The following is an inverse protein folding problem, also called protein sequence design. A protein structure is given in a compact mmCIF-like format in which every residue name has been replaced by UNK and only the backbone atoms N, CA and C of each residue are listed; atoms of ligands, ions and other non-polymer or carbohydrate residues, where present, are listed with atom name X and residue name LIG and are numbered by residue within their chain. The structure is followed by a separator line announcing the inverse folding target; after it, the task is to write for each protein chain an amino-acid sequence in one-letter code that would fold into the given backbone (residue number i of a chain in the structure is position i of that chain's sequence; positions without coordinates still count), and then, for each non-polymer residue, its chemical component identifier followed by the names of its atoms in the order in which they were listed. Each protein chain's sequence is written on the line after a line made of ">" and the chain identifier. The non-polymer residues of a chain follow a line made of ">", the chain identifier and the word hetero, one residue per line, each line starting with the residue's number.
data_IF_462883798124
#
_entry.id   IF_462883798124
#
_cell.length_a   1.000
_cell.length_b   1.000
_cell.length_c   1.000
_cell.angle_alpha   90.00
_cell.angle_beta   90.00
_cell.angle_gamma   90.00
#
_symmetry.space_group_name_H-M   'P 1'
#
loop_
_entity.id
_entity.type
_entity.pdbx_description
1 polymer ?
#
# COMPACT_ATOMS: atom_id res chain seq x y z
N UNK A 1 9.49 -5.54 -13.00
CA UNK A 1 10.43 -4.31 -13.51
C UNK A 1 11.40 -4.99 -14.21
N UNK A 2 11.66 -5.03 -15.45
CA UNK A 2 13.15 -5.41 -16.21
C UNK A 2 14.46 -4.38 -15.87
N UNK A 3 14.36 -4.29 -14.37
CA UNK A 3 15.78 -4.04 -14.24
C UNK A 3 17.06 -4.81 -14.89
N UNK A 4 17.33 -4.48 -15.78
CA UNK A 4 18.75 -5.20 -16.66
C UNK A 4 19.48 -5.54 -15.85
N UNK A 5 20.25 -6.49 -15.13
CA UNK A 5 21.34 -6.86 -13.95
C UNK A 5 22.48 -6.10 -14.46
N UNK A 6 23.25 -5.87 -13.24
CA UNK A 6 24.01 -4.81 -14.22
C UNK A 6 25.32 -6.02 -14.83
N UNK A 7 25.28 -7.54 -14.87
CA UNK A 7 26.18 -7.70 -16.28
C UNK A 7 25.24 -7.44 -17.69
N UNK A 8 24.19 -7.61 -17.58
CA UNK A 8 23.98 -7.16 -18.86
C UNK A 8 23.85 -5.47 -19.40
N UNK A 9 23.73 -4.85 -18.40
CA UNK A 9 23.95 -3.56 -18.54
C UNK A 9 25.32 -2.98 -18.85
N UNK A 10 26.49 -3.71 -18.57
CA UNK A 10 27.99 -3.90 -18.10
C UNK A 10 27.97 -4.43 -19.91
N UNK A 11 27.77 -5.44 -20.18
CA UNK A 11 27.61 -5.93 -22.16
C UNK A 11 26.96 -4.62 -23.07
N UNK A 12 26.15 -4.37 -22.70
CA UNK A 12 25.21 -3.14 -23.42
C UNK A 12 26.01 -1.88 -23.38
N UNK A 13 26.76 -1.55 -22.54
CA UNK A 13 27.16 -0.62 -22.20
C UNK A 13 28.86 -0.36 -23.62
N UNK A 14 29.67 -1.62 -22.98
CA UNK A 14 30.80 -1.87 -23.70
C UNK A 14 30.30 -1.77 -25.29
N UNK A 15 29.29 -2.44 -25.67
CA UNK A 15 28.80 -3.12 -26.97
C UNK A 15 28.76 -1.61 -28.00
N UNK A 16 28.09 -0.12 -26.92
CA UNK A 16 27.65 0.66 -27.57
C UNK A 16 29.03 1.63 -27.34
N UNK A 17 29.77 1.57 -26.23
CA UNK A 17 31.12 2.34 -26.35
C UNK A 17 31.90 1.94 -27.58
N UNK A 18 32.06 0.83 -28.05
CA UNK A 18 32.70 0.42 -29.15
C UNK A 18 31.53 -0.57 -30.26
N UNK A 19 31.23 0.44 -31.54
CA UNK A 19 30.34 -0.20 -32.07
C UNK A 19 30.72 -1.54 -32.95
N UNK A 20 31.96 -1.49 -33.01
CA UNK A 20 32.64 -2.99 -33.78
C UNK A 20 33.03 -3.70 -33.19
N UNK A 21 32.94 -4.11 -31.99
CA UNK A 21 32.75 -5.41 -31.27
C UNK A 21 31.93 -6.03 -30.76
N UNK A 22 32.17 -6.96 -30.88
CA UNK A 22 31.60 -8.16 -30.81
C UNK A 22 30.87 -8.40 -29.23
N UNK A 23 30.09 -9.33 -29.12
CA UNK A 23 29.03 -9.61 -28.07
C UNK A 23 29.91 -10.31 -27.24
N UNK A 24 31.38 -11.40 -27.90
CA UNK A 24 31.73 -12.39 -27.14
C UNK A 24 33.53 -11.55 -26.79
N UNK A 25 33.63 -10.23 -27.92
CA UNK A 25 34.71 -9.67 -27.39
C UNK A 25 34.89 -8.69 -26.44
N UNK A 26 33.41 -8.03 -25.98
CA UNK A 26 33.20 -7.01 -25.01
C UNK A 26 32.68 -8.34 -23.87
N UNK A 27 32.65 -9.32 -23.97
CA UNK A 27 32.25 -10.50 -22.74
C UNK A 27 33.54 -10.47 -22.48
N UNK A 28 34.72 -10.83 -23.10
CA UNK A 28 36.12 -11.28 -23.08
C UNK A 28 36.96 -9.94 -22.63
N UNK A 29 36.59 -8.56 -22.84
CA UNK A 29 37.32 -7.05 -22.11
C UNK A 29 36.51 -7.25 -20.97
N UNK A 30 35.46 -7.50 -20.13
CA UNK A 30 34.55 -7.64 -19.07
C UNK A 30 35.50 -8.78 -18.29
N UNK A 31 35.79 -9.52 -18.61
CA UNK A 31 36.55 -10.81 -17.80
C UNK A 31 35.55 -12.17 -17.46
N UNK A 32 34.05 -11.85 -18.12
CA UNK A 32 32.98 -12.55 -17.87
C UNK A 32 32.83 -13.97 -18.10
N UNK A 33 32.76 -15.11 -18.01
CA UNK A 33 32.65 -16.59 -18.09
C UNK A 33 31.41 -16.58 -19.05
N UNK A 34 31.80 -17.66 -19.51
CA UNK A 34 31.10 -18.32 -20.55
C UNK A 34 29.18 -18.39 -20.48
N UNK A 35 29.05 -18.67 -18.87
CA UNK A 35 27.79 -19.11 -18.14
C UNK A 35 27.17 -17.64 -18.07
N UNK A 36 27.67 -16.54 -17.49
CA UNK A 36 27.74 -15.03 -17.24
C UNK A 36 27.26 -14.45 -18.50
N UNK A 37 28.10 -14.53 -19.48
CA UNK A 37 27.75 -14.68 -20.98
C UNK A 37 26.12 -14.67 -21.44
N UNK A 38 25.87 -16.04 -21.19
CA UNK A 38 24.88 -16.82 -21.96
C UNK A 38 23.45 -16.29 -20.92
N UNK A 39 23.89 -15.79 -19.47
CA UNK A 39 23.10 -15.47 -19.02
C UNK A 39 22.44 -13.79 -19.39
N UNK A 40 23.37 -13.37 -19.57
CA UNK A 40 23.29 -12.01 -20.28
C UNK A 40 22.85 -11.65 -21.77
N UNK A 41 22.99 -12.46 -22.05
CA UNK A 41 22.56 -12.24 -23.75
C UNK A 41 21.14 -13.24 -23.82
N UNK A 42 20.97 -13.95 -22.94
CA UNK A 42 19.00 -14.28 -22.95
C UNK A 42 18.55 -13.44 -22.24
N UNK A 43 18.85 -12.27 -21.50
CA UNK A 43 18.31 -11.34 -20.57
C UNK A 43 18.14 -10.22 -21.57
N UNK A 44 18.77 -9.69 -22.68
CA UNK A 44 19.14 -8.42 -23.29
C UNK A 44 18.29 -9.14 -24.80
N UNK A 45 18.06 -10.06 -25.02
CA UNK A 45 17.26 -11.00 -26.54
C UNK A 45 15.75 -10.93 -25.85
N UNK A 46 15.37 -11.26 -24.64
CA UNK A 46 14.00 -10.84 -24.04
C UNK A 46 13.59 -9.71 -23.78
N UNK A 47 14.89 -8.77 -23.46
CA UNK A 47 14.40 -7.34 -23.77
C UNK A 47 14.30 -6.59 -24.48
N UNK A 48 14.84 -7.31 -25.75
CA UNK A 48 14.69 -7.29 -27.28
C UNK A 48 15.92 -5.89 -27.75
N UNK A 49 17.11 -5.86 -27.02
CA UNK A 49 18.33 -5.06 -26.88
C UNK A 49 18.91 -5.91 -28.04
N UNK A 50 19.01 -7.18 -28.69
CA UNK A 50 19.88 -7.91 -29.18
C UNK A 50 18.80 -8.68 -29.76
N UNK A 51 19.51 -8.61 -31.10
CA UNK A 51 18.18 -9.53 -32.30
C UNK A 51 19.75 -10.77 -33.01
N UNK A 52 18.82 -11.63 -33.43
CA UNK A 52 19.66 -12.66 -33.94
C UNK A 52 19.20 -12.34 -35.48
N UNK A 53 20.79 -12.84 -36.21
CA UNK A 53 20.55 -12.28 -37.36
C UNK A 53 20.64 -13.71 -38.35
N UNK A 54 19.22 -14.01 -39.05
CA UNK A 54 18.93 -15.25 -39.73
C UNK A 54 20.12 -15.27 -40.74
N UNK A 55 20.50 -16.76 -40.57
CA UNK A 55 21.15 -17.07 -40.93
C UNK A 55 22.93 -17.45 -40.83
N UNK A 56 23.18 -16.62 -39.93
CA UNK A 56 24.66 -16.83 -39.14
C UNK A 56 23.92 -16.98 -37.49
N UNK A 57 23.30 -17.01 -37.18
CA UNK A 57 23.18 -17.05 -35.55
C UNK A 57 23.88 -16.58 -34.64
N UNK A 58 24.77 -15.37 -35.07
CA UNK A 58 25.09 -14.34 -34.28
C UNK A 58 23.88 -13.31 -33.47
N UNK A 59 24.10 -13.51 -32.60
CA UNK A 59 23.26 -12.13 -31.66
C UNK A 59 24.33 -10.31 -32.42
N UNK A 60 23.39 -9.81 -32.75
CA UNK A 60 23.96 -8.52 -33.10
C UNK A 60 23.40 -7.08 -31.93
N UNK A 61 24.14 -6.35 -31.19
CA UNK A 61 23.20 -5.49 -30.85
C UNK A 61 22.31 -4.14 -31.66
N UNK A 62 21.24 -4.38 -31.22
CA UNK A 62 20.68 -2.75 -31.96
C UNK A 62 21.52 -1.52 -32.29
N UNK A 63 21.43 -1.17 -32.90
CA UNK A 63 22.10 0.94 -33.33
C UNK A 63 21.81 1.53 -31.92
N UNK A 64 22.40 2.14 -30.96
CA UNK A 64 22.46 3.14 -30.15
C UNK A 64 20.82 3.54 -30.00
N UNK A 65 20.58 4.45 -31.35
CA UNK A 65 19.47 5.02 -31.13
C UNK A 65 18.25 4.01 -31.04
N UNK A 66 18.09 2.62 -31.73
CA UNK A 66 17.47 1.54 -31.55
C UNK A 66 17.37 0.85 -30.49
N UNK A 67 18.65 0.84 -29.36
CA UNK A 67 18.49 0.62 -27.94
C UNK A 67 18.19 1.49 -27.16
N UNK A 68 18.00 3.06 -27.34
CA UNK A 68 17.38 3.57 -26.47
C UNK A 68 15.63 3.73 -26.94
N UNK A 69 15.33 3.42 -28.43
CA UNK A 69 13.96 3.36 -28.59
C UNK A 69 13.14 2.35 -27.86
N UNK A 70 14.47 1.40 -27.81
CA UNK A 70 13.79 -0.17 -27.21
C UNK A 70 13.80 0.04 -25.48
N UNK A 71 14.45 0.82 -24.78
CA UNK A 71 14.57 0.65 -23.86
C UNK A 71 13.07 2.24 -23.11
N UNK A 72 13.15 3.02 -24.18
CA UNK A 72 11.77 3.97 -24.07
C UNK A 72 10.52 3.07 -24.15
N UNK A 73 10.63 2.22 -25.00
CA UNK A 73 9.53 1.64 -25.05
C UNK A 73 9.08 0.68 -23.89
N UNK A 74 10.21 -0.40 -23.38
CA UNK A 74 9.90 -1.19 -22.42
C UNK A 74 9.68 -0.14 -21.12
N UNK A 75 10.07 1.21 -21.17
CA UNK A 75 10.21 2.12 -19.15
C UNK A 75 8.29 2.52 -20.03
N UNK A 76 7.77 2.65 -21.53
CA UNK A 76 6.43 2.85 -21.28
C UNK A 76 5.31 1.76 -21.46
N UNK A 77 6.13 -0.08 -21.96
CA UNK A 77 5.24 -0.81 -21.54
C UNK A 77 4.58 -1.50 -20.03
N UNK A 78 5.97 -0.70 -18.92
CA UNK A 78 5.99 -1.14 -17.81
C UNK A 78 5.02 -0.17 -17.16
N UNK A 79 5.30 1.66 -17.64
CA UNK A 79 3.74 2.13 -17.33
C UNK A 79 2.78 1.72 -17.47
N UNK A 80 2.42 1.48 -18.62
CA UNK A 80 1.10 1.22 -19.28
C UNK A 80 0.38 -0.36 -18.44
N UNK A 81 1.31 -1.21 -18.17
CA UNK A 81 1.03 -2.18 -16.77
C UNK A 81 0.08 -1.75 -15.74
N UNK A 82 1.27 -1.00 -15.11
CA UNK A 82 0.97 -0.27 -13.97
C UNK A 82 -0.24 0.70 -13.74
N UNK A 83 -0.31 1.42 -15.10
CA UNK A 83 -1.82 1.97 -15.21
C UNK A 83 -3.36 1.20 -15.32
N UNK A 84 -2.99 -0.12 -16.64
CA UNK A 84 -3.60 -0.91 -16.36
C UNK A 84 -4.18 -2.26 -14.89
N UNK A 85 -3.23 -2.16 -14.06
CA UNK A 85 -3.00 -2.79 -12.90
C UNK A 85 -3.80 -1.64 -11.60
N UNK A 86 -3.89 -0.39 -11.56
CA UNK A 86 -4.21 0.59 -11.02
C UNK A 86 -6.09 0.15 -11.53
N UNK A 87 -6.39 0.42 -12.84
CA UNK A 87 -7.44 0.47 -13.28
C UNK A 87 -8.31 -0.73 -13.32
N UNK A 88 -7.82 -1.46 -13.30
CA UNK A 88 -8.27 -3.36 -12.56
C UNK A 88 -8.06 -3.18 -11.19
N UNK A 89 -7.93 -2.54 -10.25
CA UNK A 89 -8.07 -2.73 -8.69
C UNK A 89 -9.39 -1.28 -8.72
N UNK A 90 -9.09 -0.58 -9.37
CA UNK A 90 -10.49 0.38 -9.17
C UNK A 90 -11.99 0.33 -9.88
N UNK A 91 -12.03 -0.60 -11.15
CA UNK A 91 -13.08 -1.49 -10.89
C UNK A 91 -13.35 -2.68 -10.40
N UNK A 92 -12.25 -3.44 -9.87
CA UNK A 92 -12.52 -4.14 -7.97
C UNK A 92 -12.84 -3.32 -7.20
N UNK A 93 -12.66 -2.35 -7.02
CA UNK A 93 -13.50 -1.78 -5.72
C UNK A 93 -14.58 -0.77 -6.28
N UNK A 94 -14.66 -0.44 -6.87
CA UNK A 94 -16.03 -0.37 -7.50
C UNK A 94 -17.36 -1.40 -7.47
N UNK A 95 -17.12 -2.34 -8.44
CA UNK A 95 -17.47 -3.08 -7.76
C UNK A 95 -17.96 -3.71 -6.31
N UNK A 96 -17.24 -3.98 -5.24
CA UNK A 96 -17.04 -4.07 -4.12
C UNK A 96 -18.19 -2.78 -3.57
N UNK A 97 -18.02 -1.48 -3.79
CA UNK A 97 -18.49 -0.42 -3.47
C UNK A 97 -20.08 -0.37 -3.92
N UNK A 98 -20.33 -0.86 -5.07
CA UNK A 98 -21.83 -0.92 -5.47
C UNK A 98 -22.11 -2.27 -4.63
N UNK A 99 -21.43 -3.38 -4.36
CA UNK A 99 -21.97 -4.34 -3.81
C UNK A 99 -22.34 -4.15 -1.83
N UNK A 100 -21.40 -3.35 -1.63
CA UNK A 100 -21.55 -3.12 0.08
C UNK A 100 -22.89 -1.65 -0.13
N UNK A 101 -22.64 -0.42 -0.84
CA UNK A 101 -24.16 0.19 -1.21
C UNK A 101 -25.05 -0.47 -1.08
N UNK A 102 -25.44 -1.95 -2.12
CA UNK A 102 -26.68 -2.76 -2.08
C UNK A 102 -26.59 -3.32 -0.67
N UNK A 103 -26.03 -4.01 -0.23
CA UNK A 103 -26.21 -4.44 1.23
C UNK A 103 -26.69 -3.36 2.22
N UNK A 104 -26.02 -2.06 2.32
CA UNK A 104 -26.59 -0.86 3.24
C UNK A 104 -28.02 -0.36 2.36
N UNK A 105 -28.42 -0.80 1.53
CA UNK A 105 -29.59 -0.06 0.84
C UNK A 105 -30.78 -0.94 1.25
N UNK A 106 -30.03 -2.59 1.27
CA UNK A 106 -31.24 -3.45 1.47
C UNK A 106 -31.55 -4.06 3.21
N UNK A 107 -31.08 -2.97 3.73
CA UNK A 107 -31.82 -2.41 5.45
C UNK A 107 -32.21 -4.20 6.52
N UNK A 108 -30.78 -4.91 5.89
CA UNK A 108 -30.28 -5.88 7.07
C UNK A 108 -31.79 -6.69 6.85
N UNK A 109 -31.94 -7.18 6.00
CA UNK A 109 -32.92 -8.19 4.93
C UNK A 109 -31.70 -9.55 4.37
N UNK A 110 -30.12 -9.75 4.67
CA UNK A 110 -29.71 -10.14 3.99
C UNK A 110 -29.53 -11.45 5.78
N UNK A 111 -30.27 -12.67 5.72
CA UNK A 111 -29.99 -13.70 6.90
C UNK A 111 -28.58 -13.67 7.84
N UNK A 112 -27.81 -13.35 6.68
CA UNK A 112 -26.64 -13.74 6.99
C UNK A 112 -25.33 -12.73 7.46
N UNK A 113 -26.13 -11.47 7.64
CA UNK A 113 -25.34 -10.13 8.22
C UNK A 113 -26.18 -9.76 9.59
N UNK A 114 -25.05 -9.63 10.34
CA UNK A 114 -25.42 -9.12 11.92
C UNK A 114 -24.59 -7.73 12.04
N UNK A 115 -25.12 -6.60 12.53
CA UNK A 115 -24.42 -5.52 13.39
C UNK A 115 -24.34 -5.45 14.32
N UNK A 116 -23.06 -5.16 14.89
CA UNK A 116 -22.10 -4.67 16.60
C UNK A 116 -22.09 -3.35 16.84
N UNK A 117 -22.67 -3.45 18.09
CA UNK A 117 -22.30 -1.41 18.14
C UNK A 117 -21.69 -2.27 19.46
N UNK A 118 -20.56 -0.93 19.46
CA UNK A 118 -19.80 -0.58 20.87
C UNK A 118 -18.37 -1.69 20.50
N UNK A 119 -17.75 -1.13 21.66
CA UNK A 119 -16.55 -1.80 21.32
C UNK A 119 -16.32 -3.42 22.33
N UNK A 120 -16.92 -3.28 23.19
CA UNK A 120 -16.95 -4.76 23.64
C UNK A 120 -17.70 -5.58 23.06
N UNK A 121 -18.73 -5.10 22.47
CA UNK A 121 -19.66 -6.52 21.55
C UNK A 121 -18.54 -6.62 20.25
N UNK A 122 -17.33 -5.74 20.03
CA UNK A 122 -16.95 -6.00 18.46
C UNK A 122 -16.03 -6.95 19.13
N UNK A 123 -15.54 -6.81 20.25
CA UNK A 123 -14.28 -7.16 20.67
C UNK A 123 -14.31 -9.16 21.01
N UNK A 124 -15.86 -9.46 21.95
CA UNK A 124 -16.50 -10.31 22.24
C UNK A 124 -17.18 -11.05 21.09
N UNK A 125 -16.96 -10.79 19.91
CA UNK A 125 -17.23 -11.37 18.90
C UNK A 125 -15.81 -12.03 17.99
N UNK A 126 -15.30 -11.07 17.64
CA UNK A 126 -13.59 -11.17 17.30
C UNK A 126 -13.22 -12.33 18.15
N UNK A 127 -13.15 -12.14 19.55
CA UNK A 127 -12.75 -13.25 20.76
C UNK A 127 -13.25 -14.89 20.38
N UNK A 128 -14.60 -14.73 20.34
CA UNK A 128 -15.40 -16.26 20.68
C UNK A 128 -15.35 -16.73 19.12
N UNK A 129 -14.44 -15.70 17.74
CA UNK A 129 -14.72 -16.82 16.37
C UNK A 129 -13.26 -16.88 16.42
N UNK A 130 -12.16 -16.34 16.64
CA UNK A 130 -10.78 -16.44 16.91
C UNK A 130 -10.39 -17.71 17.62
N UNK A 131 -11.00 -17.77 18.91
CA UNK A 131 -10.85 -19.35 19.53
C UNK A 131 -11.47 -20.22 18.89
N UNK A 132 -12.17 -20.13 18.24
CA UNK A 132 -12.91 -21.30 17.09
C UNK A 132 -11.98 -21.56 15.61
N UNK A 133 -10.97 -20.40 15.54
CA UNK A 133 -10.33 -20.77 14.27
C UNK A 133 -9.96 -22.02 14.22
N UNK A 134 -9.86 -22.60 13.06
CA UNK A 134 -8.85 -24.54 12.88
C UNK A 134 -7.81 -23.75 11.75
N UNK A 135 -8.21 -22.92 10.33
CA UNK A 135 -7.12 -23.18 9.57
C UNK A 135 -6.85 -21.70 8.86
N UNK A 136 -7.44 -20.75 8.91
CA UNK A 136 -6.45 -18.89 8.56
C UNK A 136 -7.01 -17.99 9.52
N UNK A 137 -6.85 -16.98 9.36
CA UNK A 137 -7.15 -16.11 9.84
C UNK A 137 -6.54 -14.91 8.95
N UNK A 138 -7.09 -13.99 8.18
CA UNK A 138 -6.94 -12.85 7.03
C UNK A 138 -7.18 -11.34 7.51
N UNK A 139 -6.39 -10.52 7.86
CA UNK A 139 -6.62 -9.07 8.09
C UNK A 139 -5.92 -7.97 7.39
N UNK A 140 -7.02 -6.99 6.87
CA UNK A 140 -6.37 -5.49 6.05
C UNK A 140 -6.76 -4.45 7.61
N UNK A 141 -5.24 -4.01 7.38
CA UNK A 141 -5.71 -2.45 8.93
C UNK A 141 -5.35 -1.77 8.12
N UNK A 142 -6.35 -0.36 7.52
CA UNK A 142 -5.76 0.82 7.11
C UNK A 142 -6.29 1.65 8.04
N UNK A 143 -5.56 2.74 8.19
CA UNK A 143 -5.59 3.75 9.20
C UNK A 143 -4.20 3.38 10.16
N UNK A 144 -4.00 4.59 10.82
CA UNK A 144 -2.85 4.76 11.88
C UNK A 144 -2.52 3.82 13.03
N UNK A 145 -1.31 3.20 13.59
CA UNK A 145 -1.32 2.60 14.61
C UNK A 145 -2.64 2.75 15.88
N UNK A 146 -3.32 1.54 15.92
CA UNK A 146 -4.39 1.60 17.50
C UNK A 146 -3.27 1.95 19.02
N UNK A 147 -3.74 2.34 19.54
CA UNK A 147 -3.38 2.98 20.66
C UNK A 147 -2.89 1.90 21.28
N UNK A 148 -1.79 1.71 21.75
CA UNK A 148 -0.54 0.81 22.54
C UNK A 148 -0.99 -0.54 23.23
N UNK A 149 -2.47 -0.25 24.01
CA UNK A 149 -2.90 -0.99 24.85
C UNK A 149 -4.17 -1.73 24.38
N UNK A 150 -4.45 -0.94 23.21
CA UNK A 150 -5.28 -1.81 22.08
C UNK A 150 -4.66 -2.67 21.46
N UNK A 151 -3.21 -2.46 21.04
CA UNK A 151 -2.45 -3.04 20.01
C UNK A 151 -2.08 -4.83 21.03
N UNK A 152 -1.83 -4.19 22.35
CA UNK A 152 -1.42 -5.40 23.06
C UNK A 152 -2.32 -6.48 23.33
N UNK A 153 -3.45 -5.96 23.48
CA UNK A 153 -4.69 -6.86 23.70
C UNK A 153 -4.79 -7.57 22.41
N UNK A 154 -4.48 -7.18 21.15
CA UNK A 154 -4.98 -7.61 20.06
C UNK A 154 -3.58 -8.85 20.02
N UNK A 155 -2.47 -8.29 20.40
CA UNK A 155 -1.34 -9.44 20.29
C UNK A 155 -1.83 -11.00 21.41
N UNK A 156 -2.13 -10.57 22.31
CA UNK A 156 -2.23 -11.53 23.18
C UNK A 156 -3.49 -12.25 22.33
N UNK A 157 -4.41 -12.29 21.62
CA UNK A 157 -5.08 -12.84 21.07
C UNK A 157 -4.78 -13.65 19.62
N UNK A 158 -3.78 -12.83 19.15
CA UNK A 158 -3.14 -13.34 17.78
C UNK A 158 -2.24 -14.61 18.23
N UNK A 159 -1.88 -14.53 19.57
CA UNK A 159 -0.57 -15.15 19.77
C UNK A 159 -1.69 -17.00 20.55
N UNK A 160 -3.06 -16.68 20.81
CA UNK A 160 -3.84 -18.04 20.98
C UNK A 160 -4.32 -18.21 19.98
N UNK A 161 -4.37 -17.61 18.73
CA UNK A 161 -4.59 -18.43 16.89
C UNK A 161 -3.97 -19.19 16.81
N UNK A 162 -2.52 -17.96 16.59
CA UNK A 162 -0.64 -18.62 16.35
C UNK A 162 -0.84 -20.00 16.89
N UNK A 163 -0.52 -19.94 18.40
CA UNK A 163 -0.32 -21.37 18.90
C UNK A 163 -1.07 -22.57 18.85
N UNK A 164 -2.63 -22.51 18.45
CA UNK A 164 -3.24 -23.35 17.61
C UNK A 164 -3.05 -24.15 16.62
N UNK A 165 -2.13 -23.26 15.87
CA UNK A 165 -1.99 -23.88 14.77
C UNK A 165 -2.68 -23.31 13.45
N UNK A 166 -3.29 -22.23 13.61
CA UNK A 166 -3.97 -21.62 12.37
C UNK A 166 -2.82 -20.60 12.01
N UNK A 167 -3.43 -20.43 9.90
CA UNK A 167 -2.26 -19.44 10.00
C UNK A 167 -2.86 -17.92 9.47
N UNK A 168 -1.85 -17.52 10.18
CA UNK A 168 -2.43 -16.12 10.12
C UNK A 168 -1.57 -14.56 9.21
N UNK A 169 -2.44 -14.27 8.43
CA UNK A 169 -1.64 -13.15 7.28
C UNK A 169 -2.35 -12.09 7.69
N UNK A 170 -1.52 -11.23 7.25
CA UNK A 170 -1.95 -9.76 7.82
C UNK A 170 -1.51 -8.47 6.53
N UNK A 171 -2.36 -7.77 6.42
CA UNK A 171 -1.46 -6.74 5.78
C UNK A 171 -1.74 -5.39 6.34
N UNK A 172 -0.57 -4.02 6.20
CA UNK A 172 -0.76 -2.98 6.86
C UNK A 172 -0.18 -1.97 5.86
N UNK A 173 -0.82 -0.91 6.19
CA UNK A 173 0.18 0.62 5.85
C UNK A 173 1.41 0.46 5.71
N UNK A 174 2.68 0.49 4.88
CA UNK A 174 3.56 1.04 5.27
C UNK A 174 3.97 2.30 6.21
N UNK A 175 3.02 3.08 6.18
CA UNK A 175 3.13 4.02 7.35
C UNK A 175 3.12 3.63 8.62
N UNK A 176 2.76 2.17 9.11
CA UNK A 176 3.28 1.63 10.09
C UNK A 176 4.51 1.59 10.57
N UNK A 177 5.22 1.32 9.74
CA UNK A 177 6.59 1.22 9.75
C UNK A 177 7.24 2.13 10.60
N UNK A 178 6.85 3.68 10.31
CA UNK A 178 7.48 5.04 10.44
C UNK A 178 7.16 5.20 11.67
N UNK A 179 6.08 4.29 12.65
CA UNK A 179 5.90 4.88 13.85
C UNK A 179 6.61 3.68 15.04
N UNK A 180 7.26 3.98 15.94
CA UNK A 180 8.12 2.65 16.68
C UNK A 180 7.50 1.68 16.76
N UNK A 181 6.61 2.15 17.73
CA UNK A 181 5.66 0.85 18.39
C UNK A 181 4.57 0.30 17.01
N UNK A 182 4.46 0.86 16.15
CA UNK A 182 3.59 -0.08 15.14
C UNK A 182 4.51 -0.50 14.26
N UNK A 183 6.09 -0.37 13.80
CA UNK A 183 7.12 -1.37 13.60
C UNK A 183 7.04 -2.69 14.67
N UNK A 184 7.37 -2.22 15.89
CA UNK A 184 7.46 -2.93 16.85
C UNK A 184 6.40 -4.16 17.15
N UNK A 185 5.10 -3.52 16.36
CA UNK A 185 4.03 -4.35 16.42
C UNK A 185 3.94 -5.31 15.61
N UNK A 186 3.95 -4.96 14.34
CA UNK A 186 4.61 -5.58 12.98
C UNK A 186 5.52 -6.78 13.20
N UNK A 187 6.98 -6.11 13.90
CA UNK A 187 7.60 -7.47 13.84
C UNK A 187 7.38 -8.29 15.32
N UNK A 188 6.41 -8.16 16.53
CA UNK A 188 6.06 -8.97 17.22
C UNK A 188 5.22 -9.85 16.89
N UNK A 189 4.21 -9.66 15.79
CA UNK A 189 3.41 -10.55 14.88
C UNK A 189 4.45 -11.51 14.07
N UNK A 190 5.18 -10.88 12.99
CA UNK A 190 6.27 -11.63 12.99
C UNK A 190 6.91 -13.15 13.57
N UNK A 191 7.30 -12.64 14.82
CA UNK A 191 8.11 -13.37 15.46
C UNK A 191 7.19 -14.29 16.38
N UNK A 192 5.74 -14.18 16.21
CA UNK A 192 4.75 -14.62 16.66
C UNK A 192 4.39 -15.99 15.71
N UNK A 193 4.78 -15.85 14.29
CA UNK A 193 4.64 -16.78 13.55
C UNK A 193 3.45 -16.01 12.59
N UNK A 194 3.41 -14.90 12.69
CA UNK A 194 2.52 -14.97 11.50
C UNK A 194 2.99 -14.02 10.23
N UNK A 195 2.63 -14.05 9.04
CA UNK A 195 2.96 -13.57 8.02
C UNK A 195 2.11 -12.03 7.75
N UNK A 196 2.89 -11.18 7.77
CA UNK A 196 2.76 -9.88 7.49
C UNK A 196 3.49 -9.53 6.53
N UNK A 197 2.25 -8.63 5.28
CA UNK A 197 2.61 -7.56 4.06
C UNK A 197 2.58 -6.61 4.82
N UNK A 198 3.30 -5.09 3.76
CA UNK A 198 2.52 -4.12 3.99
C UNK A 198 3.09 -3.35 2.56
N UNK A 199 1.62 -2.55 2.30
CA UNK A 199 1.25 -1.68 1.11
C UNK A 199 0.96 -0.20 1.53
N UNK A 200 1.08 0.84 0.40
CA UNK A 200 1.23 1.97 0.16
C UNK A 200 -0.92 2.57 0.29
N UNK A 201 -1.83 1.50 0.17
CA UNK A 201 -2.97 1.68 0.15
C UNK A 201 -4.12 0.05 0.38
N UNK A 202 -4.53 0.65 1.47
CA UNK A 202 -5.67 -0.43 1.72
C UNK A 202 -7.20 -0.39 1.59
N UNK A 203 -7.95 -1.10 0.88
CA UNK A 203 -9.01 0.11 0.51
C UNK A 203 -10.66 -0.31 1.73
N UNK A 204 -10.02 -0.79 2.73
CA UNK A 204 -11.43 -0.74 4.45
C UNK A 204 -10.34 -2.09 4.97
N UNK A 205 -10.91 -1.78 6.49
CA UNK A 205 -10.67 -2.59 7.24
C UNK A 205 -11.45 -4.03 6.92
N UNK A 206 -10.46 -5.35 7.65
CA UNK A 206 -11.39 -6.44 7.19
C UNK A 206 -10.39 -7.35 8.52
N UNK A 207 -11.54 -8.07 9.30
CA UNK A 207 -10.63 -9.34 9.63
C UNK A 207 -11.78 -10.49 9.14
N UNK A 208 -11.26 -11.43 8.55
CA UNK A 208 -11.87 -13.10 8.45
C UNK A 208 -11.56 -13.75 9.00
N UNK A 209 -12.41 -14.73 9.33
CA UNK A 209 -11.59 -16.21 9.93
C UNK A 209 -12.34 -17.67 9.61
N UNK A 210 -11.54 -18.61 8.87
CA UNK A 210 -11.65 -19.75 8.48
C UNK A 210 -12.61 -19.80 7.09
N UNK A 211 -12.55 -18.55 6.33
CA UNK A 211 -13.46 -18.09 5.23
C UNK A 211 -15.08 -18.54 5.67
N UNK A 212 -15.27 -18.16 6.73
CA UNK A 212 -16.80 -18.41 7.12
C UNK A 212 -17.20 -17.19 7.78
N UNK A 213 -16.53 -16.19 8.17
CA UNK A 213 -16.74 -14.68 8.42
C UNK A 213 -15.65 -13.74 8.48
N UNK A 214 -16.57 -12.43 8.13
CA UNK A 214 -15.88 -11.26 7.88
C UNK A 214 -16.07 -10.59 9.02
N UNK A 215 -15.67 -9.48 10.00
CA UNK A 215 -15.91 -8.03 10.50
C UNK A 215 -14.95 -6.91 9.46
N UNK A 216 -16.35 -6.19 9.20
CA UNK A 216 -15.61 -4.86 8.50
C UNK A 216 -16.29 -3.47 9.66
N UNK A 217 -15.71 -2.75 9.51
CA UNK A 217 -16.21 -1.52 10.32
C UNK A 217 -17.18 -1.34 9.58
N UNK A 218 -18.58 -0.55 10.13
CA UNK A 218 -19.46 0.53 9.86
C UNK A 218 -18.65 2.19 10.09
N UNK A 219 -18.16 2.74 8.52
CA UNK A 219 -18.04 4.33 8.74
C UNK A 219 -18.47 5.22 9.65
N UNK A 220 -18.77 5.67 10.75
CA UNK A 220 -19.43 6.13 11.46
C UNK A 220 -20.29 7.64 10.76
N UNK A 221 -21.69 7.19 10.59
CA UNK A 221 -22.27 8.07 9.85
C UNK A 221 -22.18 9.28 10.45
N UNK A 222 -22.02 10.56 9.51
CA UNK A 222 -22.05 11.87 10.41
C UNK A 222 -23.24 12.44 10.78
N UNK A 223 -23.55 12.16 11.96
CA UNK A 223 -24.60 12.97 13.29
C UNK A 223 -24.47 14.32 12.99
N UNK A 224 -23.74 15.18 12.82
CA UNK A 224 -23.96 16.46 12.60
C UNK A 224 -22.93 16.85 13.24
N UNK A 225 -22.39 18.30 14.21
CA UNK A 225 -21.84 18.80 14.71
C UNK A 225 -22.69 19.02 15.97
N UNK A 226 -22.34 17.93 17.45
CA UNK A 226 -23.66 17.60 18.20
C UNK A 226 -23.66 16.82 18.91
N UNK A 227 -23.41 15.26 18.36
CA UNK A 227 -23.73 14.23 18.13
C UNK A 227 -22.48 13.46 19.61
N UNK A 228 -23.09 12.44 20.24
CA UNK A 228 -22.04 12.05 21.07
C UNK A 228 -21.23 11.20 20.20
N UNK A 229 -19.80 10.88 20.72
CA UNK A 229 -19.14 10.17 20.10
C UNK A 229 -19.48 8.71 19.18
N UNK A 230 -19.79 8.47 18.08
CA UNK A 230 -20.16 7.75 17.08
C UNK A 230 -19.75 6.62 18.02
N UNK A 231 -20.52 5.55 18.30
CA UNK A 231 -20.13 4.08 19.28
C UNK A 231 -19.67 3.17 17.97
N UNK A 232 -18.36 2.30 18.15
CA UNK A 232 -17.89 1.58 16.95
C UNK A 232 -18.76 1.08 16.57
N UNK A 233 -18.84 1.07 15.47
CA UNK A 233 -19.86 -0.38 14.62
C UNK A 233 -19.13 -1.20 13.96
N UNK A 234 -19.34 -2.20 13.75
CA UNK A 234 -18.86 -3.23 12.78
C UNK A 234 -20.38 -4.18 12.29
N UNK A 235 -20.35 -5.07 10.78
CA UNK A 235 -20.89 -5.43 10.35
C UNK A 235 -20.11 -7.52 10.15
N UNK A 236 -20.26 -7.78 11.12
CA UNK A 236 -20.13 -9.26 11.07
C UNK A 236 -21.10 -10.25 9.62
N UNK A 237 -20.56 -10.48 8.78
CA UNK A 237 -20.97 -11.36 7.63
C UNK A 237 -20.32 -12.54 7.34
N UNK A 238 -21.57 -13.33 6.98
CA UNK A 238 -21.12 -14.58 6.80
C UNK A 238 -21.97 -15.51 5.59
N UNK A 239 -22.79 -14.52 4.50
CA UNK A 239 -22.93 -14.71 3.14
C UNK A 239 -21.65 -15.66 2.42
N UNK A 240 -21.54 -16.19 1.79
CA UNK A 240 -20.56 -17.63 1.25
C UNK A 240 -19.43 -16.26 -0.15
N UNK A 241 -20.90 -15.44 -0.86
CA UNK A 241 -20.54 -14.43 -1.73
C UNK A 241 -19.78 -12.86 -1.37
N UNK A 242 -19.83 -12.96 -0.37
CA UNK A 242 -19.19 -11.97 0.21
C UNK A 242 -18.00 -12.22 0.72
N UNK A 243 -17.87 -13.65 1.30
CA UNK A 243 -16.90 -14.05 2.21
C UNK A 243 -15.34 -14.33 1.22
N UNK A 244 -16.15 -14.81 -0.06
CA UNK A 244 -15.45 -15.16 -1.35
C UNK A 244 -14.73 -14.01 -2.07
N UNK A 245 -15.54 -12.69 -2.08
CA UNK A 245 -15.29 -11.28 -2.72
C UNK A 245 -14.48 -10.45 -1.73
N UNK A 246 -14.52 -10.63 -0.14
CA UNK A 246 -13.46 -10.15 0.41
C UNK A 246 -12.05 -11.14 0.56
N UNK A 247 -12.19 -12.19 0.42
CA UNK A 247 -10.57 -13.18 -0.19
C UNK A 247 -10.03 -12.61 -1.04
N UNK A 248 -11.00 -12.43 -2.19
CA UNK A 248 -10.16 -12.30 -3.41
C UNK A 248 -9.75 -10.61 -3.48
N UNK A 249 -10.32 -9.40 -2.51
CA UNK A 249 -9.26 -8.61 -2.27
C UNK A 249 -8.15 -8.50 -1.46
N UNK A 250 -8.52 -9.11 -0.64
CA UNK A 250 -7.14 -9.59 0.65
C UNK A 250 -5.98 -10.63 -0.46
N UNK A 251 -6.43 -11.16 -1.33
CA UNK A 251 -5.56 -11.50 -1.91
C UNK A 251 -5.02 -11.18 -3.09
N UNK A 252 -5.71 -10.08 -3.58
CA UNK A 252 -4.93 -8.90 -4.25
C UNK A 252 -3.95 -8.21 -3.60
N UNK A 253 -4.44 -7.66 -2.14
CA UNK A 253 -3.56 -6.76 -1.39
C UNK A 253 -2.62 -7.42 -0.94
N UNK A 254 -2.34 -8.84 -0.32
CA UNK A 254 -1.94 -9.72 -0.37
C UNK A 254 -0.15 -9.60 -1.27
N UNK A 255 -0.62 -10.43 -2.68
CA UNK A 255 0.13 -10.37 -3.52
C UNK A 255 1.10 -9.07 -3.65
N UNK A 256 0.60 -8.09 -3.72
CA UNK A 256 1.43 -6.45 -4.32
C UNK A 256 1.76 -5.99 -2.63
N UNK A 257 1.24 -6.80 -1.35
CA UNK A 257 2.08 -6.48 -0.57
C UNK A 257 3.77 -6.62 -0.25
N UNK A 258 4.37 -6.01 -0.12
CA UNK A 258 6.05 -6.08 0.52
C UNK A 258 5.87 -6.83 1.72
N UNK A 259 6.80 -8.43 1.55
CA UNK A 259 7.08 -8.72 3.21
C UNK A 259 8.31 -8.47 3.92
N UNK A 260 8.82 -7.21 3.25
CA UNK A 260 10.17 -6.47 3.95
C UNK A 260 9.62 -5.17 4.94
N UNK A 261 9.49 -5.72 6.14
CA UNK A 261 9.81 -4.67 7.41
C UNK A 261 10.53 -3.92 7.38
N UNK A 262 11.85 -3.79 6.34
CA UNK A 262 13.40 -2.60 6.56
C UNK A 262 12.52 -1.76 5.93
N UNK A 263 14.10 -0.63 5.72
CA UNK A 263 13.87 0.44 5.32
C UNK A 263 13.93 0.08 3.23
N UNK A 264 13.65 -1.25 2.65
CA UNK A 264 13.64 -1.51 1.69
C UNK A 264 12.45 -1.56 0.91
N UNK A 265 11.45 -0.76 1.46
CA UNK A 265 9.88 -0.76 1.13
C UNK A 265 10.39 0.12 -0.29
N UNK A 266 10.35 -0.55 -1.46
CA UNK A 266 9.98 0.43 -2.50
C UNK A 266 8.73 1.46 -2.62
N UNK A 267 9.12 2.13 -2.21
CA UNK A 267 8.28 3.24 -1.81
C UNK A 267 8.15 5.08 -1.14
N UNK A 268 8.65 5.09 -2.60
CA UNK A 268 9.53 6.35 -2.87
C UNK A 268 10.48 6.88 -1.97
N UNK A 269 11.80 6.73 -2.20
CA UNK A 269 13.05 7.58 -1.81
C UNK A 269 13.07 8.88 -2.40
N UNK A 270 13.04 9.75 -0.74
CA UNK A 270 13.64 10.86 -0.58
C UNK A 270 13.44 12.01 -1.65
N UNK A 271 12.24 13.23 -1.37
CA UNK A 271 12.37 14.39 -1.27
C UNK A 271 11.09 15.21 -0.61
N UNK A 272 12.08 15.92 0.74
CA UNK A 272 10.89 16.63 1.32
C UNK A 272 11.05 16.41 3.00
N UNK A 273 11.55 17.36 3.77
CA UNK A 273 11.35 17.42 4.79
C UNK A 273 10.19 17.17 5.82
N UNK A 274 10.30 16.49 6.46
CA UNK A 274 9.34 16.07 7.47
C UNK A 274 8.32 17.15 8.15
N UNK A 275 7.05 16.89 8.35
CA UNK A 275 6.29 18.35 8.94
C UNK A 275 6.37 17.98 10.52
N UNK A 276 6.62 18.67 11.32
CA UNK A 276 6.61 18.32 12.84
C UNK A 276 5.18 18.35 13.55
N UNK A 277 4.85 18.16 14.61
CA UNK A 277 3.65 17.71 15.22
C UNK A 277 2.71 18.86 15.15
N UNK A 278 3.15 19.96 15.16
CA UNK A 278 2.03 21.25 15.21
C UNK A 278 1.54 21.54 13.49
N UNK A 279 2.48 21.32 13.17
CA UNK A 279 2.63 21.39 11.24
C UNK A 279 1.67 20.42 10.34
N UNK A 280 2.11 18.87 11.14
CA UNK A 280 0.63 17.87 10.84
C UNK A 280 -0.50 18.17 11.47
N UNK A 281 -0.75 19.12 12.89
CA UNK A 281 -2.00 19.72 13.28
C UNK A 281 -2.57 20.80 12.36
N UNK A 282 -1.80 21.44 11.74
CA UNK A 282 -2.45 22.51 11.11
C UNK A 282 -2.91 22.10 9.67
N UNK A 283 -2.34 20.92 9.12
CA UNK A 283 -2.60 20.58 7.83
C UNK A 283 -4.04 19.62 8.10
N UNK A 284 -4.09 19.14 9.24
CA UNK A 284 -5.49 18.15 9.39
C UNK A 284 -6.41 19.11 9.85
N UNK A 285 -6.21 20.39 10.04
CA UNK A 285 -7.32 21.38 10.62
C UNK A 285 -7.76 22.19 9.21
N UNK A 286 -6.29 22.36 8.34
CA UNK A 286 -7.23 23.09 7.01
C UNK A 286 -7.53 22.04 6.46
N UNK A 287 -7.00 20.63 6.34
CA UNK A 287 -7.92 19.39 5.78
C UNK A 287 -9.97 19.70 6.39
N UNK A 288 -10.10 19.94 7.05
CA UNK A 288 -11.53 19.90 7.60
C UNK A 288 -12.10 21.01 7.80
N UNK A 289 -11.73 22.09 6.90
CA UNK A 289 -12.43 23.10 6.36
C UNK A 289 -12.23 24.34 7.15
N UNK A 290 -11.31 24.34 8.42
CA UNK A 290 -11.31 25.54 9.67
C UNK A 290 -10.21 26.29 9.15
N UNK A 291 -11.33 27.82 9.45
CA UNK A 291 -10.35 29.06 9.19
C UNK A 291 -9.13 29.14 10.03
N UNK A 292 -8.23 30.17 9.55
CA UNK A 292 -7.37 30.61 9.77
C UNK A 292 -7.25 31.00 11.34
N UNK A 293 -7.92 32.17 11.75
CA UNK A 293 -8.60 32.13 13.22
C UNK A 293 -9.15 31.59 13.95
N UNK A 294 -9.83 29.96 13.45
CA UNK A 294 -10.11 29.41 14.99
C UNK A 294 -8.98 28.44 14.69
N UNK A 295 -8.05 27.67 13.60
CA UNK A 295 -6.91 27.07 13.90
C UNK A 295 -5.63 27.75 15.10
N UNK A 296 -5.19 28.80 14.65
CA UNK A 296 -4.70 29.75 15.75
C UNK A 296 -5.24 29.58 17.37
N UNK A 297 -6.30 29.66 17.48
CA UNK A 297 -6.75 29.86 18.79
C UNK A 297 -6.64 28.49 19.16
N UNK A 298 -6.89 27.54 18.49
CA UNK A 298 -7.26 26.08 18.72
C UNK A 298 -5.36 25.48 19.49
N UNK A 299 -4.62 26.25 18.41
CA UNK A 299 -3.16 25.70 18.58
C UNK A 299 -2.43 26.70 19.81
N UNK A 300 -3.42 27.61 20.07
CA UNK A 300 -2.74 28.66 21.22
C UNK A 300 -1.88 30.16 20.70
N UNK A 301 -1.78 29.99 19.79
CA UNK A 301 -0.95 30.79 18.69
C UNK A 301 -1.17 32.12 18.22
N UNK A 302 -0.82 33.18 17.97
CA UNK A 302 -0.90 34.18 17.30
C UNK A 302 -1.33 34.08 15.64
N UNK A 303 -1.91 34.41 14.77
CA UNK A 303 -2.68 34.50 13.74
C UNK A 303 -1.18 34.63 12.88
N UNK A 304 -0.12 35.55 13.24
CA UNK A 304 1.26 35.80 12.17
C UNK A 304 1.90 34.63 12.56
N UNK A 305 1.88 33.96 13.59
CA UNK A 305 2.95 32.35 13.87
C UNK A 305 2.17 31.79 12.87
N UNK A 306 0.81 31.31 12.72
CA UNK A 306 0.35 30.81 12.18
C UNK A 306 0.94 30.93 10.59
N UNK A 307 0.51 31.94 9.93
CA UNK A 307 1.22 32.46 8.81
C UNK A 307 2.48 31.76 8.32
N UNK A 308 3.16 32.16 9.45
CA UNK A 308 4.71 31.80 8.91
C UNK A 308 4.36 30.36 9.08
N UNK A 309 4.02 29.45 9.92
CA UNK A 309 3.75 27.68 10.02
C UNK A 309 3.31 27.51 8.89
N UNK A 310 2.10 28.02 8.11
CA UNK A 310 1.63 27.83 6.75
C UNK A 310 3.17 27.99 5.62
N UNK A 311 3.58 28.46 5.73
CA UNK A 311 4.34 28.70 4.76
C UNK A 311 5.72 27.73 4.66
N UNK A 312 6.05 27.59 5.52
CA UNK A 312 7.32 26.25 6.25
C UNK A 312 6.36 25.06 5.76
N UNK A 313 5.24 25.02 6.14
CA UNK A 313 4.16 23.35 5.60
C UNK A 313 4.28 23.42 4.23
N UNK A 314 4.17 24.83 3.33
CA UNK A 314 3.93 24.60 2.17
C UNK A 314 5.64 24.30 1.87
N UNK A 315 6.63 25.12 1.62
CA UNK A 315 8.19 24.70 1.42
C UNK A 315 8.28 23.21 1.52
N UNK A 316 8.11 22.52 2.94
CA UNK A 316 8.49 21.33 3.16
C UNK A 316 7.23 19.99 2.37
N UNK A 317 6.14 20.72 1.54
CA UNK A 317 5.65 19.74 0.75
C UNK A 317 5.58 20.22 -0.35
N UNK A 318 6.57 21.01 -1.22
CA UNK A 318 7.15 21.68 -2.59
C UNK A 318 5.68 21.93 -3.07
N UNK A 319 4.87 23.39 -2.59
CA UNK A 319 3.97 23.56 -2.86
C UNK A 319 3.97 24.98 -3.35
N UNK A 320 3.34 25.44 -4.43
CA UNK A 320 2.96 27.15 -4.83
C UNK A 320 1.87 27.31 -3.94
N UNK A 321 0.90 26.66 -3.41
CA UNK A 321 -0.39 27.58 -3.66
C UNK A 321 -1.19 26.61 -1.81
N UNK A 322 -1.69 26.84 -1.36
CA UNK A 322 -2.01 26.15 -0.09
C UNK A 322 -3.21 24.49 -0.53
N UNK A 323 -4.27 25.21 -1.78
CA UNK A 323 -4.77 23.82 -2.89
C UNK A 323 -3.42 22.80 -3.21
N UNK A 324 -2.52 23.32 -3.38
CA UNK A 324 -1.29 22.45 -3.96
C UNK A 324 -0.67 21.54 -2.37
N UNK A 325 -0.61 22.06 -1.65
CA UNK A 325 -0.10 21.69 -0.18
C UNK A 325 -1.55 20.47 0.62
N UNK A 326 -2.36 20.94 0.19
CA UNK A 326 -3.64 20.22 0.55
C UNK A 326 -3.41 19.06 -0.19
N UNK A 327 -3.49 18.84 -1.58
CA UNK A 327 -3.01 17.42 -2.72
C UNK A 327 -2.43 16.98 -1.96
N UNK A 328 -1.19 17.47 -2.11
CA UNK A 328 0.29 16.56 -1.57
C UNK A 328 0.27 16.21 -0.13
N UNK A 329 -0.66 16.70 0.83
CA UNK A 329 -0.76 16.28 2.17
C UNK A 329 -1.60 15.27 2.11
N UNK A 330 -2.51 15.25 1.00
CA UNK A 330 -3.40 14.13 0.68
C UNK A 330 -2.43 12.84 0.39
N UNK A 331 -1.97 13.01 -0.45
CA UNK A 331 -1.08 11.86 -0.97
C UNK A 331 -0.58 10.93 -0.80
N UNK A 332 0.41 11.72 0.51
CA UNK A 332 0.80 11.67 1.92
C UNK A 332 0.56 10.51 3.08
N UNK A 333 -1.14 10.75 2.80
CA UNK A 333 -1.98 9.98 3.84
C UNK A 333 -2.12 10.73 5.48
N UNK A 334 -1.80 12.48 5.11
CA UNK A 334 -1.79 13.08 6.00
C UNK A 334 -3.08 13.96 6.32
N UNK A 335 -4.15 14.10 5.49
CA UNK A 335 -5.13 14.84 5.14
C UNK A 335 -6.24 13.18 5.38
N UNK A 336 -7.30 12.86 5.40
CA UNK A 336 -8.15 12.68 4.82
C UNK A 336 -9.20 12.95 4.11
N UNK A 337 -9.15 12.94 2.85
CA UNK A 337 -9.85 13.42 1.98
C UNK A 337 -11.17 13.11 1.79
N UNK A 338 -12.26 13.52 2.85
CA UNK A 338 -13.44 13.37 2.39
C UNK A 338 -14.07 13.58 1.06
N UNK A 339 -14.02 13.59 0.19
CA UNK A 339 -14.99 14.23 -1.20
C UNK A 339 -16.90 14.08 -0.74
N UNK A 340 -16.71 15.76 0.12
CA UNK A 340 -18.20 16.06 -0.05
C UNK A 340 -18.54 15.99 -1.59
N UNK A 341 -19.37 15.00 -1.94
CA UNK A 341 -20.21 15.31 -3.51
C UNK A 341 -21.16 16.01 -2.83
N UNK A 342 -21.38 17.12 -3.51
CA UNK A 342 -22.53 18.06 -3.54
C UNK A 342 -23.86 17.60 -3.72
#
# INVERSE_FOLDING_TARGET
>A
MYALTDLAHRLLQTTLADPSITLRDAARSLGLTEEELALGLDELARAGLVRRLEGRGELVTLTPDAVFARLVALQQEATRARLAALERTDATLGVLSASLMRLRAEGGTVPQTRRLVGGREISGALEGVAAQARTEVLSMHPGSPLPQAMLKDSMKRNREVIDRGATMRSVHLSSMLKVPHGRAHLEGLRDAGAEVRVTSVLPFRLVMVDRVVAYVPEEPQDEGPGAELPEMTALEIRDPSMIALFRAVFEFCWMHGSAALGDDVPGVDEVGEELDSRELSLVRMLGRGMKDDAIARSLGISSRTLRRMMTEVMRKLDADSRFQAGAHAAARGWLDVRTETF
#
